data_IF_487019114578
#
_entry.id   IF_487019114578
#
_cell.length_a   1.000
_cell.length_b   1.000
_cell.length_c   1.000
_cell.angle_alpha   90.00
_cell.angle_beta   90.00
_cell.angle_gamma   90.00
#
_symmetry.space_group_name_H-M   'P 1'
#
loop_
_entity.id
_entity.type
_entity.pdbx_description
1 polymer ?
#
# COMPACT_ATOMS: atom_id res chain seq x y z
N UNK A 1 27.59 -31.04 21.86
CA UNK A 1 27.83 -30.27 20.32
C UNK A 1 26.24 -30.19 20.23
N UNK A 2 26.01 -28.78 20.71
CA UNK A 2 24.48 -27.99 20.68
C UNK A 2 24.63 -27.35 19.07
N UNK A 3 23.79 -27.94 18.23
CA UNK A 3 23.09 -27.61 17.05
C UNK A 3 22.69 -26.36 17.16
N UNK A 4 23.59 -25.27 17.28
CA UNK A 4 22.68 -23.98 16.98
C UNK A 4 22.10 -23.60 15.32
N UNK A 5 20.81 -23.42 15.78
CA UNK A 5 19.83 -23.26 14.70
C UNK A 5 20.04 -21.83 14.12
N UNK A 6 20.84 -21.45 13.55
CA UNK A 6 21.20 -20.01 12.75
C UNK A 6 20.02 -20.03 11.59
N UNK A 7 18.78 -19.73 11.87
CA UNK A 7 17.67 -19.27 10.67
C UNK A 7 17.85 -18.01 10.43
N UNK A 8 18.30 -17.69 9.64
CA UNK A 8 18.21 -16.69 8.37
C UNK A 8 18.02 -15.55 9.23
N UNK A 9 18.57 -14.63 10.10
CA UNK A 9 18.63 -13.51 10.60
C UNK A 9 19.12 -11.81 9.55
N UNK A 10 18.02 -11.65 9.49
CA UNK A 10 18.26 -10.56 8.45
C UNK A 10 17.71 -10.46 6.60
N UNK A 11 16.42 -11.59 6.91
CA UNK A 11 16.28 -11.60 5.62
C UNK A 11 14.85 -10.70 5.43
N UNK A 12 13.93 -10.86 6.75
CA UNK A 12 12.95 -9.55 7.16
C UNK A 12 13.23 -8.78 7.51
N UNK A 13 12.73 -7.42 7.35
CA UNK A 13 13.15 -5.90 7.99
C UNK A 13 12.40 -5.74 8.93
N UNK A 14 12.91 -6.31 10.28
CA UNK A 14 12.13 -6.57 11.46
C UNK A 14 12.12 -5.39 12.30
N UNK A 15 12.93 -4.55 11.36
CA UNK A 15 12.81 -3.01 12.30
C UNK A 15 11.99 -1.85 11.49
N UNK A 16 11.53 -2.17 10.56
CA UNK A 16 10.69 -1.54 9.43
C UNK A 16 11.15 -0.33 9.31
N UNK A 17 12.16 0.36 9.36
CA UNK A 17 12.95 1.47 9.52
C UNK A 17 13.58 1.95 8.17
N UNK A 18 13.96 0.85 7.62
CA UNK A 18 15.08 1.49 6.32
C UNK A 18 14.61 -0.03 5.56
N UNK A 19 15.08 0.14 4.00
CA UNK A 19 15.44 -0.22 3.07
C UNK A 19 15.63 -2.13 3.82
N UNK A 20 15.27 -2.53 4.00
CA UNK A 20 16.52 -4.07 4.00
C UNK A 20 16.72 -4.40 2.39
N UNK A 21 18.13 -4.26 1.86
CA UNK A 21 18.48 -4.54 0.63
C UNK A 21 19.22 -6.14 0.13
N UNK A 22 19.33 -6.54 1.16
CA UNK A 22 19.84 -8.06 1.28
C UNK A 22 18.33 -9.00 1.41
N UNK A 23 17.25 -8.68 2.55
CA UNK A 23 16.23 -9.11 2.09
C UNK A 23 15.00 -9.24 1.14
N UNK A 24 15.60 -7.99 0.16
CA UNK A 24 14.38 -7.18 -0.14
C UNK A 24 13.09 -7.10 -0.11
N UNK A 25 13.02 -6.30 1.55
CA UNK A 25 12.28 -5.77 1.31
C UNK A 25 12.16 -4.56 2.39
N UNK A 26 11.34 -3.51 2.24
CA UNK A 26 10.80 -2.46 3.08
C UNK A 26 10.36 -1.91 3.98
N UNK A 27 10.14 -3.37 4.57
CA UNK A 27 9.61 -3.10 5.84
C UNK A 27 8.04 -2.44 5.67
N UNK A 28 6.81 -2.85 6.51
CA UNK A 28 5.39 -2.53 6.64
C UNK A 28 5.40 -1.30 7.16
N UNK A 29 4.92 -0.04 6.15
CA UNK A 29 4.81 1.36 5.84
C UNK A 29 3.18 2.30 6.57
N UNK A 30 3.03 2.95 7.40
CA UNK A 30 1.60 3.28 7.79
C UNK A 30 2.07 4.90 6.93
N UNK A 31 1.38 5.12 5.63
CA UNK A 31 1.28 6.28 4.60
C UNK A 31 -0.16 7.11 4.73
N UNK A 32 -0.89 6.37 5.63
CA UNK A 32 -2.57 7.13 5.90
C UNK A 32 -2.14 8.44 5.86
N UNK A 33 -1.00 9.50 6.33
CA UNK A 33 -0.61 11.15 5.94
C UNK A 33 -0.10 11.56 4.37
N UNK A 34 -0.47 10.47 3.83
CA UNK A 34 0.07 11.01 1.68
C UNK A 34 -1.60 10.97 1.28
N UNK A 35 -2.69 10.66 2.15
CA UNK A 35 -3.84 10.67 1.52
C UNK A 35 -3.77 12.56 0.82
N UNK A 36 -4.73 12.95 0.07
CA UNK A 36 -4.77 13.86 -0.74
C UNK A 36 -6.33 14.00 -0.74
N UNK A 37 -6.63 15.20 -1.37
CA UNK A 37 -7.89 15.92 -1.67
C UNK A 37 -9.09 15.71 -0.81
N UNK A 38 -8.94 15.86 0.54
CA UNK A 38 -10.17 15.53 1.18
C UNK A 38 -10.02 14.33 1.81
N UNK A 39 -9.44 13.37 1.24
CA UNK A 39 -9.44 11.73 1.53
C UNK A 39 -8.89 11.21 2.42
N UNK A 40 -9.96 10.48 3.62
CA UNK A 40 -9.21 10.14 4.87
C UNK A 40 -9.07 8.56 4.88
N UNK A 41 -8.42 7.83 6.06
CA UNK A 41 -8.99 6.25 6.14
C UNK A 41 -8.41 5.69 7.53
N UNK A 42 -8.44 4.80 8.20
CA UNK A 42 -8.37 4.26 9.64
C UNK A 42 -6.76 3.83 9.17
N UNK A 43 -6.41 3.29 8.06
CA UNK A 43 -4.87 2.97 7.73
C UNK A 43 -4.91 2.95 6.51
N UNK A 44 -3.38 3.07 6.06
CA UNK A 44 -3.22 2.31 4.50
C UNK A 44 -1.57 2.05 4.72
N UNK A 45 -1.43 1.18 4.82
CA UNK A 45 -0.04 0.60 4.89
C UNK A 45 0.28 0.05 3.54
N UNK A 46 1.70 0.72 3.50
CA UNK A 46 2.43 -0.04 2.24
C UNK A 46 3.38 -0.92 2.16
N UNK A 47 4.12 -1.50 1.38
CA UNK A 47 5.37 -2.63 1.81
C UNK A 47 5.64 -3.10 -0.05
N UNK A 48 7.02 -3.26 -0.31
CA UNK A 48 7.72 -3.76 -1.26
C UNK A 48 8.44 -4.91 -0.74
N UNK A 49 8.13 -6.35 -1.27
CA UNK A 49 8.90 -7.34 -1.09
C UNK A 49 9.34 -7.69 -2.42
N UNK A 50 10.90 -7.97 -2.42
CA UNK A 50 11.00 -8.33 -4.12
C UNK A 50 10.65 -7.68 -5.44
N UNK A 51 10.24 -8.11 -5.94
CA UNK A 51 9.49 -7.46 -7.38
C UNK A 51 7.97 -6.88 -6.98
N UNK A 52 7.11 -6.99 -5.95
CA UNK A 52 6.07 -6.98 -5.39
C UNK A 52 5.49 -5.69 -4.37
N UNK A 53 4.49 -5.06 -4.99
CA UNK A 53 4.27 -3.92 -4.06
C UNK A 53 3.24 -4.19 -3.45
N UNK A 54 2.55 -3.89 -2.21
CA UNK A 54 1.50 -4.29 -1.36
C UNK A 54 0.34 -3.07 -1.01
N UNK A 55 -0.53 -3.04 -0.55
CA UNK A 55 -1.34 -1.99 -0.31
C UNK A 55 -2.61 -2.58 0.13
N UNK A 56 -2.41 -2.22 2.09
CA UNK A 56 -3.55 -2.40 2.96
C UNK A 56 -4.08 -1.42 3.07
N UNK A 57 -5.32 -1.50 2.35
CA UNK A 57 -6.62 -0.21 2.74
C UNK A 57 -7.47 -0.62 3.96
N UNK A 58 -8.04 0.27 5.07
CA UNK A 58 -8.86 -0.01 6.03
C UNK A 58 -9.43 1.31 6.00
N UNK A 59 -10.96 1.47 6.08
CA UNK A 59 -11.89 2.59 6.63
C UNK A 59 -11.61 3.43 5.61
N UNK A 60 -11.41 3.53 4.17
CA UNK A 60 -11.11 4.86 3.12
C UNK A 60 -12.42 5.44 2.92
N UNK A 61 -12.79 6.63 3.00
CA UNK A 61 -13.73 7.44 3.16
C UNK A 61 -13.47 8.83 2.23
N UNK A 62 -14.22 8.98 1.26
CA UNK A 62 -14.06 10.05 0.28
C UNK A 62 -15.28 10.97 0.27
N UNK A 63 -15.79 11.23 1.49
CA UNK A 63 -17.00 12.04 1.90
C UNK A 63 -16.81 13.60 1.59
N UNK A 64 -15.44 13.85 2.02
CA UNK A 64 -14.92 15.06 1.82
C UNK A 64 -13.59 15.62 0.41
N UNK A 65 -14.03 14.42 -0.29
CA UNK A 65 -13.25 14.16 -1.59
C UNK A 65 -13.02 15.68 -2.59
N UNK A 66 -12.16 16.27 -3.02
CA UNK A 66 -12.40 17.18 -4.05
C UNK A 66 -12.00 16.60 -5.07
N UNK A 67 -11.39 15.34 -5.53
CA UNK A 67 -10.98 14.67 -6.76
C UNK A 67 -10.96 12.88 -6.30
N UNK A 68 -10.96 12.08 -7.01
CA UNK A 68 -11.03 10.82 -7.42
C UNK A 68 -9.91 10.45 -6.59
N UNK A 69 -8.64 11.33 -7.17
CA UNK A 69 -7.43 11.08 -6.83
C UNK A 69 -7.41 11.03 -5.20
N UNK A 70 -6.85 9.63 -4.56
CA UNK A 70 -6.44 9.90 -3.09
C UNK A 70 -4.87 9.49 -2.97
N UNK A 71 -4.56 9.04 -3.47
CA UNK A 71 -2.97 9.21 -3.09
C UNK A 71 -2.41 8.94 -4.05
N UNK A 72 -0.89 9.75 -4.41
CA UNK A 72 -0.20 9.67 -4.99
C UNK A 72 1.30 8.28 -4.82
N UNK A 73 1.55 7.83 -5.52
CA UNK A 73 2.38 6.41 -5.78
C UNK A 73 3.84 7.09 -4.77
N UNK A 74 4.09 6.48 -3.82
CA UNK A 74 5.86 6.88 -3.11
C UNK A 74 6.80 6.47 -4.40
N UNK A 75 7.94 6.77 -4.36
CA UNK A 75 9.30 6.42 -5.14
C UNK A 75 9.69 4.99 -4.95
N UNK A 76 9.52 4.28 -5.91
CA UNK A 76 10.16 2.98 -5.66
C UNK A 76 8.76 2.03 -5.25
N UNK A 77 7.61 2.58 -5.36
CA UNK A 77 6.21 2.08 -5.54
C UNK A 77 5.68 1.73 -6.69
N UNK A 78 5.88 2.08 -7.76
CA UNK A 78 5.53 2.76 -9.17
C UNK A 78 5.05 1.01 -9.56
N UNK A 79 3.99 1.22 -10.25
CA UNK A 79 3.49 -0.17 -11.11
C UNK A 79 4.29 -0.08 -12.25
N UNK A 80 4.68 -0.82 -13.24
CA UNK A 80 5.29 -0.99 -14.85
C UNK A 80 3.39 -0.97 -15.50
N UNK A 81 2.50 -1.18 -15.15
CA UNK A 81 1.41 -1.20 -15.70
C UNK A 81 0.64 -0.33 -15.52
N UNK A 82 -0.03 -0.14 -17.23
CA UNK A 82 -1.10 1.19 -17.47
C UNK A 82 -2.39 1.70 -16.70
N UNK A 83 -3.42 0.35 -16.38
CA UNK A 83 -4.13 0.52 -15.38
C UNK A 83 -4.46 -0.84 -15.12
N UNK A 84 -4.92 -1.09 -13.56
CA UNK A 84 -5.43 -2.05 -12.75
C UNK A 84 -6.29 -1.74 -12.07
N UNK A 85 -7.69 -2.32 -12.17
CA UNK A 85 -8.93 -2.25 -11.16
C UNK A 85 -9.62 -3.58 -10.66
N UNK A 86 -9.08 -2.66 -9.07
CA UNK A 86 -9.68 -3.68 -8.20
C UNK A 86 -10.91 -3.72 -7.25
N UNK A 87 -11.81 -4.56 -7.49
CA UNK A 87 -13.00 -4.56 -6.67
C UNK A 87 -13.12 -4.41 -5.01
N UNK A 88 -13.58 -3.06 -4.74
CA UNK A 88 -14.00 -2.58 -3.13
C UNK A 88 -15.27 -2.98 -2.85
N UNK A 89 -15.29 -3.72 -1.81
CA UNK A 89 -16.61 -4.09 -1.44
C UNK A 89 -16.91 -3.89 0.40
N UNK A 90 -18.28 -3.21 0.89
CA UNK A 90 -18.42 -3.25 1.82
C UNK A 90 -18.61 -4.42 3.05
N UNK A 91 -18.83 -4.59 4.22
CA UNK A 91 -18.60 -5.38 5.00
C UNK A 91 -19.61 -6.45 4.45
N UNK A 92 -20.48 -6.34 3.98
CA UNK A 92 -21.56 -7.14 3.53
C UNK A 92 -20.88 -8.28 2.03
N UNK A 93 -19.90 -7.57 1.59
CA UNK A 93 -19.04 -8.42 0.30
C UNK A 93 -19.61 -7.62 -0.64
N UNK A 94 -20.64 -6.25 -0.88
CA UNK A 94 -21.12 -5.82 -2.09
C UNK A 94 -19.92 -4.82 -2.93
N UNK A 95 -19.88 -5.61 -3.76
CA UNK A 95 -19.06 -4.44 -4.56
C UNK A 95 -19.16 -3.27 -4.92
N UNK A 96 -18.80 -2.09 -4.63
CA UNK A 96 -19.43 -0.78 -4.18
C UNK A 96 -18.89 -0.11 -5.44
N UNK A 97 -17.36 -0.07 -5.71
CA UNK A 97 -16.86 0.81 -6.40
C UNK A 97 -15.23 -0.33 -6.74
N UNK A 98 -14.80 0.48 -7.72
CA UNK A 98 -13.18 -0.08 -8.31
C UNK A 98 -12.40 1.01 -7.72
N UNK A 99 -11.60 0.26 -7.00
CA UNK A 99 -9.59 1.25 -7.11
C UNK A 99 -8.82 0.88 -8.16
N UNK A 100 -8.58 2.04 -8.72
CA UNK A 100 -7.77 2.13 -10.02
C UNK A 100 -6.10 2.51 -9.88
N UNK A 101 -5.73 1.27 -9.72
CA UNK A 101 -3.98 2.02 -10.12
C UNK A 101 -3.23 2.09 -11.19
N UNK A 102 -2.85 3.23 -11.40
CA UNK A 102 -2.31 4.02 -12.78
C UNK A 102 -0.56 3.94 -12.91
N UNK A 103 -0.05 3.67 -14.06
CA UNK A 103 1.19 3.44 -14.66
C UNK A 103 1.90 4.51 -13.49
N UNK A 104 1.51 5.71 -13.38
CA UNK A 104 2.59 6.84 -12.81
C UNK A 104 2.36 7.60 -11.59
N UNK A 105 0.80 7.73 -11.70
CA UNK A 105 -0.35 8.17 -11.02
C UNK A 105 -0.67 8.29 -9.79
N UNK A 106 -0.87 7.00 -9.29
CA UNK A 106 -1.47 6.62 -7.81
C UNK A 106 -2.44 6.19 -8.18
N UNK A 107 -3.38 6.45 -6.91
CA UNK A 107 -4.21 5.84 -6.85
C UNK A 107 -5.90 6.35 -7.06
N UNK A 108 -6.62 6.06 -7.54
CA UNK A 108 -7.93 6.65 -7.95
C UNK A 108 -9.22 6.12 -7.63
N UNK A 109 -10.11 6.56 -7.37
CA UNK A 109 -11.85 5.91 -6.91
C UNK A 109 -12.27 6.82 -6.70
N UNK A 110 -14.03 6.88 -7.26
CA UNK A 110 -14.90 8.24 -7.26
C UNK A 110 -15.26 7.95 -6.52
N UNK A 111 -15.20 9.47 -6.26
CA UNK A 111 -15.70 10.56 -4.76
C UNK A 111 -17.01 9.89 -3.97
N UNK A 112 -17.53 10.10 -3.11
CA UNK A 112 -18.68 9.37 -2.16
C UNK A 112 -18.25 8.32 -0.96
N UNK A 113 -19.73 8.49 0.11
CA UNK A 113 -19.46 7.12 1.21
C UNK A 113 -19.23 5.77 0.64
N UNK A 114 -17.62 6.07 0.64
CA UNK A 114 -16.89 4.47 0.89
C UNK A 114 -17.35 4.27 1.93
N UNK A 115 -17.98 3.09 1.93
CA UNK A 115 -18.32 2.78 3.55
C UNK A 115 -17.85 1.32 3.82
N UNK A 116 -16.94 0.99 4.26
CA UNK A 116 -16.09 -0.14 5.06
C UNK A 116 -15.16 -0.02 6.20
N UNK A 117 -16.22 0.12 7.64
CA UNK A 117 -15.51 -0.12 8.71
C UNK A 117 -14.58 -0.33 9.22
N UNK A 118 -15.05 -2.08 8.22
CA UNK A 118 -13.96 -2.79 9.05
C UNK A 118 -12.91 -4.28 7.96
N UNK A 119 -13.17 -4.02 6.80
CA UNK A 119 -12.76 -4.70 5.70
C UNK A 119 -11.66 -4.41 4.98
N UNK A 120 -10.21 -4.28 6.17
CA UNK A 120 -8.76 -4.20 5.15
C UNK A 120 -8.72 -4.79 4.34
N UNK A 121 -8.22 -4.40 2.98
CA UNK A 121 -8.42 -4.93 1.72
C UNK A 121 -6.64 -4.81 0.81
N UNK A 122 -6.05 -6.16 0.86
CA UNK A 122 -4.77 -5.86 0.05
C UNK A 122 -4.93 -5.83 -1.34
N UNK A 123 -4.21 -4.68 -2.21
CA UNK A 123 -3.92 -4.69 -3.42
C UNK A 123 -2.57 -5.08 -3.33
N UNK A 124 -2.38 -5.93 -4.61
CA UNK A 124 -0.93 -6.03 -5.07
C UNK A 124 -0.17 -5.86 -6.27
N UNK A 125 0.95 -5.43 -6.90
CA UNK A 125 1.05 -5.36 -7.91
C UNK A 125 2.25 -5.55 -8.14
N UNK A 126 3.00 -5.95 -9.69
CA UNK A 126 4.56 -5.90 -9.50
C UNK A 126 5.11 -4.44 -9.22
N UNK A 127 6.19 -3.92 -8.73
CA UNK A 127 6.92 -2.94 -8.39
C UNK A 127 7.90 -2.40 -10.33
N UNK A 128 8.19 -1.07 -9.89
CA UNK A 128 9.18 -0.94 -11.10
C UNK A 128 10.49 -1.25 -10.54
N UNK A 129 11.12 -1.76 -11.50
CA UNK A 129 12.61 -2.42 -10.68
C UNK A 129 13.73 -1.08 -10.00
N UNK A 130 13.39 0.41 -9.86
CA UNK A 130 14.00 1.17 -9.17
C UNK A 130 13.54 1.43 -7.28
N UNK A 131 14.52 0.93 -6.67
CA UNK A 131 14.24 0.55 -5.47
C UNK A 131 13.93 2.32 -4.95
N UNK A 132 13.16 2.36 -3.93
CA UNK A 132 13.26 3.53 -2.78
C UNK A 132 14.58 4.39 -2.64
N UNK A 133 14.66 5.49 -2.79
CA UNK A 133 16.41 5.85 -1.88
C UNK A 133 15.61 6.29 -0.23
N UNK A 134 14.20 6.56 -0.31
CA UNK A 134 13.48 6.85 1.06
C UNK A 134 12.47 6.31 1.08
N UNK A 135 12.61 5.99 2.42
CA UNK A 135 10.49 5.17 2.93
C UNK A 135 9.75 6.24 3.03
N UNK A 136 8.54 6.10 2.41
CA UNK A 136 7.00 6.78 2.38
C UNK A 136 6.65 6.61 4.51
N UNK A 137 6.24 7.67 4.85
CA UNK A 137 5.06 7.40 6.00
C UNK A 137 5.85 6.99 7.19
N UNK A 138 5.45 5.87 8.05
CA UNK A 138 5.72 5.79 9.25
C UNK A 138 6.12 4.46 9.41
N UNK A 139 7.07 3.81 10.17
CA UNK A 139 7.25 2.01 10.42
C UNK A 139 5.93 1.54 11.58
N UNK A 140 5.91 0.30 10.75
CA UNK A 140 4.60 -0.22 11.76
C UNK A 140 5.48 -1.30 12.62
#
# INVERSE_FOLDING_TARGET
>A
MTVNTAGHAGLHNDTNAEVNRLGQDTGRRNVTSLLINGWTASAIEIQRQNDRCYLRITGLNGSAATSSRFMDMPAGFQSPMILETYPQRDSSGTIKQGITLSLSGGFTMLSGTVHGTASAREISWPCTANWPATLPGVAI
#
